data_IF_234171926484
#
_entry.id   IF_234171926484
#
_cell.length_a   1.000
_cell.length_b   1.000
_cell.length_c   1.000
_cell.angle_alpha   90.00
_cell.angle_beta   90.00
_cell.angle_gamma   90.00
#
_symmetry.space_group_name_H-M   'P 1'
#
loop_
_entity.id
_entity.type
_entity.pdbx_description
1 polymer ?
#
# COMPACT_ATOMS: atom_id res chain seq x y z
N UNK A 1 -14.65 -23.99 -19.67
CA UNK A 1 -14.96 -23.00 -18.58
C UNK A 1 -15.95 -23.24 -18.06
N UNK A 2 -15.62 -23.40 -16.77
CA UNK A 2 -16.35 -23.88 -15.56
C UNK A 2 -17.77 -23.33 -15.19
N UNK A 3 -18.78 -23.40 -15.44
CA UNK A 3 -20.09 -23.28 -15.25
C UNK A 3 -20.57 -22.40 -14.03
N UNK A 4 -19.72 -22.75 -12.93
CA UNK A 4 -19.75 -22.55 -11.85
C UNK A 4 -19.12 -20.85 -11.27
N UNK A 5 -18.22 -20.84 -12.45
CA UNK A 5 -17.44 -19.48 -11.74
C UNK A 5 -18.46 -18.19 -12.28
N UNK A 6 -18.87 -18.32 -13.44
CA UNK A 6 -19.89 -16.84 -13.82
C UNK A 6 -20.73 -17.22 -13.07
N UNK A 7 -21.64 -18.36 -12.38
CA UNK A 7 -22.70 -18.44 -11.54
C UNK A 7 -22.60 -17.45 -10.42
N UNK A 8 -21.07 -17.73 -9.90
CA UNK A 8 -20.96 -17.19 -8.44
C UNK A 8 -20.74 -15.85 -8.61
N UNK A 9 -20.22 -15.42 -9.60
CA UNK A 9 -19.69 -13.74 -10.04
C UNK A 9 -21.14 -13.36 -10.36
N UNK A 10 -21.83 -14.33 -10.90
CA UNK A 10 -23.37 -13.64 -10.98
C UNK A 10 -24.41 -13.12 -9.41
N UNK A 11 -24.05 -13.87 -8.29
CA UNK A 11 -24.94 -14.16 -7.23
C UNK A 11 -23.88 -12.96 -6.39
N UNK A 12 -22.66 -12.86 -6.45
CA UNK A 12 -21.98 -12.12 -5.86
C UNK A 12 -22.57 -10.55 -6.45
N UNK A 13 -22.55 -10.25 -7.84
CA UNK A 13 -22.91 -9.21 -8.42
C UNK A 13 -24.35 -9.04 -7.61
N UNK A 14 -25.34 -9.68 -7.75
CA UNK A 14 -26.71 -9.46 -7.96
C UNK A 14 -26.62 -8.64 -5.66
N UNK A 15 -25.54 -9.77 -4.59
CA UNK A 15 -25.93 -8.92 -3.30
C UNK A 15 -24.97 -7.35 -3.67
N UNK A 16 -24.04 -7.45 -4.46
CA UNK A 16 -23.43 -6.05 -4.08
C UNK A 16 -24.62 -5.34 -4.89
N UNK A 17 -25.58 -5.22 -5.86
CA UNK A 17 -26.75 -4.11 -6.17
C UNK A 17 -27.65 -4.38 -5.19
N UNK A 18 -27.99 -5.25 -4.86
CA UNK A 18 -28.85 -5.60 -3.61
C UNK A 18 -28.33 -4.33 -2.51
N UNK A 19 -27.22 -4.36 -2.09
CA UNK A 19 -26.79 -3.67 -1.22
C UNK A 19 -26.61 -2.31 -1.26
N UNK A 20 -26.18 -1.77 -2.55
CA UNK A 20 -26.38 -0.31 -3.08
C UNK A 20 -27.85 0.24 -3.38
N UNK A 21 -28.66 -1.00 -3.68
CA UNK A 21 -30.55 -0.40 -3.40
C UNK A 21 -30.30 1.10 -2.53
N UNK A 22 -31.33 2.28 -3.05
CA UNK A 22 -31.73 3.53 -2.28
C UNK A 22 -29.93 3.71 -1.39
N UNK A 23 -28.98 3.50 -1.54
CA UNK A 23 -27.46 4.73 -1.46
C UNK A 23 -26.79 4.95 -2.55
N UNK A 24 -25.98 6.09 -1.98
CA UNK A 24 -25.57 7.06 -2.98
C UNK A 24 -24.09 6.04 -3.34
N UNK A 25 -23.69 5.06 -3.37
CA UNK A 25 -22.00 4.38 -3.17
C UNK A 25 -21.88 4.13 -4.63
N UNK A 26 -20.51 4.36 -4.58
CA UNK A 26 -19.75 3.28 -5.63
C UNK A 26 -19.62 2.19 -5.49
N UNK A 27 -19.73 1.53 -6.72
CA UNK A 27 -19.02 -0.11 -6.77
C UNK A 27 -17.90 -0.19 -7.39
N UNK A 28 -17.03 -0.72 -6.38
CA UNK A 28 -15.55 -0.57 -6.51
C UNK A 28 -15.50 -2.32 -6.66
N UNK A 29 -14.65 -3.00 -7.72
CA UNK A 29 -13.79 -4.36 -7.50
C UNK A 29 -12.93 -4.30 -7.75
N UNK A 30 -12.42 -5.01 -7.16
CA UNK A 30 -10.63 -5.02 -6.98
C UNK A 30 -9.94 -6.42 -7.76
N UNK A 31 -9.27 -6.78 -8.48
CA UNK A 31 -9.02 -7.95 -9.21
C UNK A 31 -7.41 -8.01 -8.98
N UNK A 32 -6.60 -9.24 -8.30
CA UNK A 32 -5.42 -9.54 -7.92
C UNK A 32 -5.37 -10.30 -8.33
N UNK A 33 -3.70 -10.89 -8.18
CA UNK A 33 -3.46 -12.04 -8.73
C UNK A 33 -2.28 -12.71 -7.42
N UNK A 34 -2.05 -13.97 -7.24
CA UNK A 34 -0.99 -14.27 -6.08
C UNK A 34 -0.17 -15.76 -7.01
N UNK A 35 1.17 -15.44 -5.87
CA UNK A 35 2.14 -16.85 -6.62
C UNK A 35 1.43 -18.21 -5.99
N UNK A 36 0.52 -18.36 -5.29
CA UNK A 36 0.12 -19.94 -4.84
C UNK A 36 -0.63 -20.18 -5.40
N UNK A 37 -0.21 -21.36 -5.76
CA UNK A 37 -1.35 -21.88 -6.87
C UNK A 37 -2.14 -22.50 -5.77
N UNK A 38 -3.72 -22.58 -6.09
CA UNK A 38 -4.59 -23.22 -5.49
C UNK A 38 -5.29 -24.23 -6.56
N UNK A 39 -5.86 -25.26 -5.56
CA UNK A 39 -6.58 -25.92 -6.61
C UNK A 39 -8.29 -25.00 -7.21
N UNK A 40 -8.78 -24.03 -6.00
CA UNK A 40 -9.46 -23.39 -6.53
C UNK A 40 -8.85 -22.17 -8.06
N UNK A 41 -9.85 -22.22 -8.86
CA UNK A 41 -9.44 -21.62 -10.18
C UNK A 41 -9.79 -19.92 -9.50
N UNK A 42 -10.85 -19.43 -8.62
CA UNK A 42 -10.67 -17.84 -7.99
C UNK A 42 -10.87 -18.15 -7.23
N UNK A 43 -10.62 -16.66 -6.33
CA UNK A 43 -11.22 -16.69 -4.61
C UNK A 43 -11.36 -14.92 -4.88
N UNK A 44 -12.72 -15.33 -4.83
CA UNK A 44 -13.57 -14.10 -4.36
C UNK A 44 -13.44 -13.88 -2.74
N UNK A 45 -13.16 -12.36 -2.79
CA UNK A 45 -12.91 -11.99 -1.40
C UNK A 45 -14.19 -11.63 -0.71
N UNK A 46 -14.54 -11.59 0.77
CA UNK A 46 -15.63 -11.17 1.15
C UNK A 46 -16.43 -9.57 0.44
N UNK A 47 -17.79 -9.25 0.19
CA UNK A 47 -17.86 -8.16 0.26
C UNK A 47 -17.64 -6.91 1.43
N UNK A 48 -17.20 -5.80 0.92
CA UNK A 48 -16.79 -5.04 1.85
C UNK A 48 -17.38 -3.67 1.92
N UNK A 49 -17.71 -3.11 3.35
CA UNK A 49 -18.30 -1.38 2.95
C UNK A 49 -17.61 -0.63 3.22
N UNK A 50 -17.08 0.59 2.21
CA UNK A 50 -16.47 2.14 3.10
C UNK A 50 -17.69 3.03 2.88
N UNK A 51 -17.25 3.91 3.16
CA UNK A 51 -17.74 5.14 3.82
C UNK A 51 -18.49 5.55 2.33
N UNK A 52 -18.19 5.81 1.12
CA UNK A 52 -19.11 5.70 -0.06
C UNK A 52 -18.77 4.86 -0.98
N UNK A 53 -18.64 3.44 -1.08
CA UNK A 53 -18.76 2.97 -2.08
C UNK A 53 -18.91 1.51 -1.29
N UNK A 54 -19.12 -0.07 -2.16
CA UNK A 54 -19.19 -1.26 -2.08
C UNK A 54 -18.25 -1.97 -2.60
N UNK A 55 -17.02 -2.93 -1.88
CA UNK A 55 -15.85 -3.12 -2.63
C UNK A 55 -16.37 -4.85 -2.89
N UNK A 56 -16.05 -5.04 -3.92
CA UNK A 56 -15.98 -6.69 -4.36
C UNK A 56 -14.94 -7.03 -4.60
N UNK A 57 -14.04 -8.29 -4.66
CA UNK A 57 -12.92 -8.36 -4.79
C UNK A 57 -12.29 -9.93 -5.48
N UNK A 58 -11.33 -10.28 -6.47
CA UNK A 58 -11.53 -11.54 -6.78
C UNK A 58 -9.68 -11.63 -6.61
N UNK A 59 -9.19 -12.75 -6.55
CA UNK A 59 -7.75 -13.56 -6.80
C UNK A 59 -7.80 -14.71 -7.58
N UNK A 60 -7.20 -14.22 -8.88
CA UNK A 60 -7.15 -15.05 -9.81
C UNK A 60 -5.71 -15.54 -9.99
N UNK A 61 -5.82 -17.09 -10.27
CA UNK A 61 -4.76 -17.72 -10.85
C UNK A 61 -4.24 -17.70 -12.13
N UNK A 62 -4.81 -17.42 -13.11
CA UNK A 62 -4.96 -17.46 -14.65
C UNK A 62 -5.25 -16.15 -15.35
N UNK A 63 -4.60 -15.87 -16.37
CA UNK A 63 -5.47 -14.36 -17.42
C UNK A 63 -6.49 -14.76 -17.78
N UNK A 64 -6.98 -16.29 -18.05
CA UNK A 64 -8.75 -16.77 -18.53
C UNK A 64 -9.47 -16.21 -17.90
N UNK A 65 -9.21 -16.97 -16.42
CA UNK A 65 -10.64 -16.14 -14.97
C UNK A 65 -10.31 -14.65 -15.00
N UNK A 66 -8.98 -13.88 -14.99
CA UNK A 66 -9.11 -12.44 -15.19
C UNK A 66 -9.92 -12.31 -16.30
N UNK A 67 -10.00 -12.63 -17.20
CA UNK A 67 -10.76 -11.90 -19.08
C UNK A 67 -11.75 -12.11 -18.49
N UNK A 68 -12.45 -13.74 -18.12
CA UNK A 68 -13.97 -13.56 -18.41
C UNK A 68 -14.59 -12.72 -16.61
N UNK A 69 -13.94 -12.60 -15.58
CA UNK A 69 -14.12 -11.16 -14.11
C UNK A 69 -14.48 -10.37 -15.20
N UNK A 70 -13.41 -9.99 -15.87
CA UNK A 70 -13.41 -8.32 -16.43
C UNK A 70 -14.58 -8.17 -17.49
N UNK A 71 -14.74 -9.20 -18.51
CA UNK A 71 -15.42 -8.61 -19.30
C UNK A 71 -17.02 -8.80 -18.90
N UNK A 72 -17.35 -9.67 -17.51
CA UNK A 72 -18.78 -9.10 -16.81
C UNK A 72 -18.71 -8.23 -16.35
N UNK A 73 -17.83 -7.71 -15.31
CA UNK A 73 -17.82 -6.58 -14.43
C UNK A 73 -17.97 -5.41 -15.51
N UNK A 74 -17.48 -4.93 -16.56
CA UNK A 74 -17.31 -4.01 -16.98
C UNK A 74 -18.86 -3.31 -17.17
N UNK A 75 -18.66 -2.22 -17.07
CA UNK A 75 -19.97 -1.28 -16.77
C UNK A 75 -21.01 -1.43 -15.45
N UNK A 76 -20.54 -3.04 -14.67
CA UNK A 76 -21.79 -2.32 -13.69
C UNK A 76 -20.54 -2.47 -12.66
N UNK A 77 -19.26 -2.00 -12.23
CA UNK A 77 -18.67 -1.51 -11.12
C UNK A 77 -18.54 -0.21 -12.17
N UNK A 78 -18.27 1.03 -10.87
CA UNK A 78 -17.66 2.07 -11.57
C UNK A 78 -16.30 2.38 -11.48
N UNK A 79 -15.74 1.66 -10.44
CA UNK A 79 -14.35 1.80 -10.68
C UNK A 79 -13.76 0.25 -10.45
N UNK A 80 -12.78 -0.07 -11.45
CA UNK A 80 -12.19 -1.52 -11.65
C UNK A 80 -10.87 -1.05 -11.07
N UNK A 81 -9.96 -1.87 -9.83
CA UNK A 81 -8.65 -1.80 -9.11
C UNK A 81 -8.20 -2.94 -10.05
N UNK A 82 -6.90 -2.55 -10.38
CA UNK A 82 -6.03 -3.74 -10.90
C UNK A 82 -4.83 -3.73 -10.37
N UNK A 83 -4.61 -5.37 -9.59
CA UNK A 83 -3.24 -5.49 -9.54
C UNK A 83 -2.36 -5.29 -9.99
N UNK A 84 -1.39 -4.32 -10.15
CA UNK A 84 -0.13 -4.28 -11.31
C UNK A 84 1.49 -4.74 -11.03
N UNK A 85 1.35 -5.78 -9.67
CA UNK A 85 2.72 -6.37 -9.51
C UNK A 85 2.34 -7.74 -10.12
N UNK A 86 3.58 -8.13 -10.98
CA UNK A 86 3.69 -9.33 -11.93
C UNK A 86 4.24 -10.56 -10.95
N UNK A 87 3.23 -11.06 -10.19
CA UNK A 87 3.52 -12.25 -8.71
C UNK A 87 3.79 -13.29 -9.54
N UNK A 88 2.77 -13.81 -10.74
CA UNK A 88 3.30 -15.27 -11.09
C UNK A 88 3.29 -15.41 -12.75
N UNK A 89 3.83 -16.70 -13.13
CA UNK A 89 3.85 -16.60 -14.95
C UNK A 89 2.65 -17.28 -15.42
N UNK A 90 2.35 -16.56 -16.51
CA UNK A 90 1.21 -16.96 -17.63
C UNK A 90 1.55 -18.53 -17.66
N UNK A 91 0.56 -19.02 -18.03
CA UNK A 91 0.29 -20.17 -17.99
C UNK A 91 0.08 -20.33 -20.24
N UNK A 92 -0.15 -19.32 -20.20
CA UNK A 92 -1.26 -19.17 -21.73
C UNK A 92 -0.52 -18.46 -22.59
N UNK A 93 0.65 -17.50 -22.40
CA UNK A 93 1.01 -16.35 -23.01
C UNK A 93 2.65 -17.27 -23.58
N UNK A 94 2.90 -16.95 -24.93
CA UNK A 94 4.73 -16.80 -25.10
C UNK A 94 5.39 -16.34 -24.62
N UNK A 95 5.02 -15.14 -24.02
CA UNK A 95 6.73 -14.31 -22.95
C UNK A 95 6.32 -14.50 -21.60
N UNK A 96 5.27 -15.68 -21.30
CA UNK A 96 5.70 -16.43 -19.76
C UNK A 96 5.35 -15.39 -18.53
N UNK A 97 4.58 -14.25 -18.90
CA UNK A 97 4.30 -13.43 -17.53
C UNK A 97 2.49 -13.37 -17.67
N UNK A 98 2.34 -13.12 -16.61
CA UNK A 98 0.82 -13.16 -15.96
C UNK A 98 0.91 -11.56 -16.27
N UNK A 99 0.10 -10.64 -16.43
CA UNK A 99 0.20 -9.36 -16.88
C UNK A 99 -1.49 -8.84 -16.47
N UNK A 100 -1.86 -8.63 -15.23
CA UNK A 100 -3.45 -8.29 -15.31
C UNK A 100 -3.71 -6.77 -15.74
N UNK A 101 -2.42 -5.79 -15.53
CA UNK A 101 -2.55 -4.28 -15.91
C UNK A 101 -2.89 -4.75 -17.77
N UNK A 102 -2.36 -5.31 -18.32
CA UNK A 102 -2.52 -5.22 -19.86
C UNK A 102 -4.08 -5.65 -20.52
N UNK A 103 -4.20 -6.73 -19.75
CA UNK A 103 -5.90 -7.47 -19.61
C UNK A 103 -6.55 -6.23 -19.13
N UNK A 104 -6.47 -5.78 -17.73
CA UNK A 104 -7.67 -4.60 -18.26
C UNK A 104 -7.71 -3.59 -18.59
N UNK A 105 -6.55 -3.05 -19.08
CA UNK A 105 -6.75 -1.69 -20.57
C UNK A 105 -7.10 -2.33 -21.61
N UNK A 106 -7.09 -3.52 -22.02
CA UNK A 106 -7.05 -4.47 -23.20
C UNK A 106 -8.93 -4.41 -22.83
N UNK A 107 -9.46 -5.31 -21.59
CA UNK A 107 -10.83 -5.26 -21.60
C UNK A 107 -11.89 -4.51 -21.19
N UNK A 108 -11.58 -3.67 -20.45
CA UNK A 108 -12.07 -2.51 -20.04
C UNK A 108 -12.48 -1.68 -20.63
N UNK A 109 -13.83 -0.98 -20.83
CA UNK A 109 -14.25 -0.19 -21.87
C UNK A 109 -15.14 0.94 -21.41
N UNK A 110 -15.95 0.56 -20.43
CA UNK A 110 -17.05 1.57 -20.06
C UNK A 110 -16.58 2.05 -18.11
N UNK A 111 -16.06 0.68 -17.53
CA UNK A 111 -16.00 1.15 -16.07
C UNK A 111 -14.54 1.98 -16.13
N UNK A 112 -14.42 2.46 -14.99
CA UNK A 112 -13.03 3.43 -14.76
C UNK A 112 -11.77 2.50 -14.11
N UNK A 113 -11.05 2.27 -15.24
CA UNK A 113 -9.63 1.70 -14.93
C UNK A 113 -8.64 1.98 -13.86
N UNK A 114 -7.98 1.23 -12.63
CA UNK A 114 -7.52 1.71 -11.53
C UNK A 114 -6.36 0.82 -11.74
N UNK A 115 -5.01 1.39 -10.91
CA UNK A 115 -4.12 0.50 -10.95
C UNK A 115 -3.96 0.38 -9.28
N UNK A 116 -3.19 -0.56 -8.36
CA UNK A 116 -2.82 -0.49 -7.51
C UNK A 116 -1.51 -1.48 -7.17
N UNK A 117 -0.73 -1.64 -6.22
CA UNK A 117 0.39 -2.97 -5.50
C UNK A 117 0.09 -3.14 -4.64
N UNK A 118 -0.39 -4.25 -5.02
CA UNK A 118 -0.76 -5.12 -2.99
C UNK A 118 0.43 -5.40 -2.69
N UNK A 119 1.29 -5.68 -3.07
CA UNK A 119 2.66 -5.66 -1.74
C UNK A 119 3.29 -4.36 -0.99
N UNK A 120 2.96 -3.18 -1.95
CA UNK A 120 2.85 -2.29 -1.23
C UNK A 120 1.91 -1.53 0.20
N UNK A 121 0.62 -2.54 -0.17
CA UNK A 121 -0.39 -1.79 0.62
C UNK A 121 -0.38 -3.04 1.99
N UNK A 122 0.43 -4.41 1.65
CA UNK A 122 0.81 -5.36 2.48
C UNK A 122 1.40 -5.09 3.74
N UNK A 123 2.97 -4.27 2.89
CA UNK A 123 3.83 -3.62 3.78
C UNK A 123 3.66 -1.89 4.93
N UNK A 124 1.94 -1.96 3.99
CA UNK A 124 2.11 -0.50 4.92
C UNK A 124 1.03 -0.94 5.96
N UNK A 125 0.32 -1.95 5.81
CA UNK A 125 -0.11 -2.71 6.51
C UNK A 125 0.41 -3.49 8.16
N UNK A 126 1.85 -4.37 7.52
CA UNK A 126 2.61 -4.54 8.69
C UNK A 126 3.39 -3.26 9.36
N UNK A 127 3.85 -1.70 8.65
CA UNK A 127 4.20 -1.15 9.91
C UNK A 127 3.12 -0.30 10.52
N UNK A 128 1.70 -0.23 9.69
CA UNK A 128 0.53 0.03 10.93
C UNK A 128 0.32 -0.58 12.07
N UNK A 129 0.37 -2.34 11.82
CA UNK A 129 0.30 -3.14 12.81
C UNK A 129 1.44 -3.49 13.84
N UNK A 130 2.42 -3.39 13.20
CA UNK A 130 3.56 -2.98 14.00
C UNK A 130 3.98 -1.88 15.08
N UNK A 131 3.70 -1.13 14.57
CA UNK A 131 3.38 0.53 15.45
C UNK A 131 2.56 0.53 16.61
N UNK A 132 1.35 0.05 15.88
CA UNK A 132 0.35 -0.66 17.27
C UNK A 132 0.68 -1.69 18.43
N UNK A 133 1.01 -2.30 18.05
CA UNK A 133 1.45 -3.54 18.97
C UNK A 133 2.39 -3.12 19.96
N UNK A 134 3.14 -2.59 19.38
CA UNK A 134 4.39 -1.64 20.17
C UNK A 134 4.17 -0.58 20.89
N UNK A 135 3.01 -0.06 20.64
CA UNK A 135 2.43 1.12 21.54
C UNK A 135 2.09 0.75 22.15
N UNK A 136 0.61 -0.20 22.32
CA UNK A 136 0.13 -0.87 23.52
C UNK A 136 1.00 -1.63 24.65
N UNK A 137 2.09 -1.70 23.94
CA UNK A 137 3.27 -2.30 25.49
C UNK A 137 4.29 -1.01 25.94
N UNK A 138 3.78 0.05 25.24
CA UNK A 138 4.24 1.70 25.51
C UNK A 138 5.46 1.98 25.48
N UNK A 139 6.46 0.86 23.95
CA UNK A 139 7.35 0.72 22.91
C UNK A 139 7.56 1.68 21.62
N UNK A 140 8.62 2.68 21.61
CA UNK A 140 8.21 2.72 20.11
C UNK A 140 9.05 2.12 19.26
N UNK A 141 8.52 1.99 18.02
CA UNK A 141 9.30 1.69 16.95
C UNK A 141 10.81 1.65 16.86
N UNK A 142 11.21 3.05 17.15
CA UNK A 142 12.89 2.97 17.08
C UNK A 142 12.94 2.86 18.89
N UNK A 143 14.54 1.79 18.17
CA UNK A 143 14.74 1.08 19.53
C UNK A 143 14.23 0.13 19.56
N UNK A 144 13.36 -0.68 19.10
CA UNK A 144 12.56 -1.84 19.10
C UNK A 144 13.51 -2.63 18.54
N UNK A 145 13.93 -3.96 18.67
CA UNK A 145 14.53 -5.33 18.44
C UNK A 145 12.93 -6.16 17.48
N UNK A 146 13.68 -5.93 15.98
CA UNK A 146 12.13 -6.39 15.44
C UNK A 146 12.97 -7.77 14.67
N UNK A 147 12.60 -8.58 14.49
CA UNK A 147 12.80 -10.37 13.55
C UNK A 147 12.25 -10.11 12.41
N UNK A 148 12.53 -10.31 11.16
CA UNK A 148 11.97 -10.42 9.80
C UNK A 148 12.40 -11.83 9.92
N UNK A 149 11.27 -12.65 9.40
CA UNK A 149 11.82 -14.01 8.82
C UNK A 149 11.25 -14.18 7.11
N UNK A 150 12.54 -14.20 6.41
CA UNK A 150 12.53 -14.09 5.06
C UNK A 150 12.38 -12.45 4.38
N UNK A 151 13.56 -12.99 3.51
CA UNK A 151 13.98 -11.28 3.13
C UNK A 151 13.49 -11.20 1.31
N UNK A 152 12.07 -12.09 1.25
CA UNK A 152 11.44 -11.55 -0.62
C UNK A 152 11.32 -9.97 -0.45
N UNK A 153 10.29 -9.48 -1.30
CA UNK A 153 9.94 -8.30 -1.89
C UNK A 153 9.27 -7.39 -0.62
N UNK A 154 8.84 -8.20 -0.03
CA UNK A 154 7.96 -7.97 1.01
C UNK A 154 9.12 -7.54 2.35
N UNK A 155 9.54 -8.64 2.83
CA UNK A 155 10.43 -8.45 4.13
C UNK A 155 11.68 -7.34 3.71
N UNK A 156 12.17 -7.19 2.49
CA UNK A 156 13.20 -6.64 2.13
C UNK A 156 12.43 -5.00 1.98
N UNK A 157 11.45 -4.56 1.65
CA UNK A 157 10.22 -3.31 2.02
C UNK A 157 10.10 -3.29 3.34
N UNK A 158 9.58 -3.70 4.39
CA UNK A 158 9.48 -3.65 5.28
C UNK A 158 10.65 -3.72 6.89
N UNK A 159 12.04 -4.31 6.57
CA UNK A 159 12.81 -4.00 7.08
C UNK A 159 13.70 -2.40 6.64
N UNK A 160 13.16 -2.03 5.34
CA UNK A 160 14.49 -0.71 5.15
C UNK A 160 13.01 0.49 6.31
N UNK A 161 11.75 0.24 6.12
CA UNK A 161 10.74 0.80 6.30
C UNK A 161 10.93 0.99 7.81
N UNK A 162 10.94 0.23 8.71
CA UNK A 162 11.57 -0.07 10.35
C UNK A 162 12.98 0.92 10.36
N UNK A 163 14.05 -0.11 9.46
CA UNK A 163 15.25 0.66 9.77
C UNK A 163 15.28 2.36 9.94
N UNK A 164 14.55 2.59 9.01
CA UNK A 164 14.09 4.32 8.86
C UNK A 164 13.71 4.98 9.85
N UNK A 165 12.44 4.62 10.88
CA UNK A 165 12.02 4.44 12.20
C UNK A 165 12.68 4.37 13.05
N UNK A 166 14.45 3.70 13.09
CA UNK A 166 15.32 3.82 14.23
C UNK A 166 15.13 2.71 14.59
N UNK A 167 14.76 1.27 14.46
CA UNK A 167 14.44 -0.18 14.74
C UNK A 167 15.65 -0.71 14.31
N UNK A 168 16.29 -1.18 15.46
CA UNK A 168 17.51 -2.40 15.28
C UNK A 168 16.51 -3.70 14.35
N UNK A 169 17.04 -4.30 12.98
CA UNK A 169 16.10 -5.33 12.54
C UNK A 169 17.02 -6.58 12.17
N UNK A 170 16.66 -7.47 12.59
CA UNK A 170 17.14 -9.01 12.20
C UNK A 170 16.49 -9.58 10.99
N UNK A 171 17.47 -10.28 10.26
CA UNK A 171 16.71 -11.18 9.45
C UNK A 171 17.38 -12.69 9.25
N UNK A 172 16.36 -13.34 9.48
CA UNK A 172 16.62 -14.75 9.18
C UNK A 172 15.98 -15.37 7.94
N UNK A 173 17.16 -16.01 7.34
CA UNK A 173 16.60 -16.32 5.86
C UNK A 173 17.53 -17.70 5.71
N UNK A 174 17.20 -18.40 4.71
CA UNK A 174 17.91 -19.76 4.16
C UNK A 174 19.11 -19.14 3.03
N UNK A 175 18.78 -18.32 2.13
CA UNK A 175 19.71 -17.60 1.33
C UNK A 175 21.03 -16.68 1.67
N UNK A 176 21.44 -16.69 2.16
CA UNK A 176 22.34 -16.20 3.31
C UNK A 176 22.97 -14.85 1.83
N UNK A 177 23.82 -15.37 0.83
CA UNK A 177 24.51 -14.59 0.22
C UNK A 177 23.55 -13.85 -0.39
N UNK A 178 22.19 -13.76 -0.32
CA UNK A 178 21.59 -13.39 -1.47
C UNK A 178 21.13 -12.12 -0.62
N UNK A 179 20.64 -12.59 0.90
CA UNK A 179 19.89 -11.74 1.58
C UNK A 179 21.52 -10.51 2.38
N UNK A 180 22.46 -10.74 2.72
CA UNK A 180 23.67 -10.01 3.04
C UNK A 180 23.68 -8.61 1.79
N UNK A 181 23.46 -8.94 0.27
CA UNK A 181 23.61 -8.20 -0.51
C UNK A 181 22.12 -7.16 -0.69
N UNK A 182 21.25 -7.92 0.09
CA UNK A 182 19.91 -6.69 0.23
C UNK A 182 20.06 -5.91 1.87
N UNK A 183 20.71 -6.74 2.49
CA UNK A 183 21.20 -6.24 4.00
C UNK A 183 21.68 -4.69 3.38
N UNK A 184 23.07 -4.98 3.05
CA UNK A 184 23.97 -3.85 2.50
C UNK A 184 23.41 -2.95 1.92
N UNK A 185 22.44 -3.22 0.91
CA UNK A 185 21.61 -2.51 0.20
C UNK A 185 21.08 -1.20 1.05
N UNK A 186 19.91 -2.16 2.15
CA UNK A 186 19.19 -1.43 3.03
C UNK A 186 20.30 -0.65 4.07
N UNK A 187 21.28 -0.72 4.05
CA UNK A 187 22.07 0.12 5.36
C UNK A 187 22.92 1.48 5.19
N UNK A 188 23.05 1.14 3.39
CA UNK A 188 23.52 1.65 2.28
C UNK A 188 22.89 3.54 2.41
N UNK A 189 21.44 2.85 2.15
CA UNK A 189 19.91 3.89 1.56
C UNK A 189 19.52 4.50 2.34
N UNK A 190 19.49 3.67 4.10
CA UNK A 190 18.54 4.53 4.76
C UNK A 190 19.44 5.86 5.08
N UNK A 191 18.47 6.82 6.03
CA UNK A 191 19.04 7.69 6.32
C UNK A 191 20.52 7.74 7.40
N UNK A 192 21.75 8.57 6.86
CA UNK A 192 22.98 8.30 7.29
C UNK A 192 23.24 9.02 9.07
N UNK A 193 21.97 9.17 9.33
CA UNK A 193 21.86 9.95 10.86
C UNK A 193 21.06 8.67 11.86
N UNK A 194 20.71 7.95 11.17
CA UNK A 194 20.28 6.75 11.53
C UNK A 194 21.03 5.66 12.12
N UNK A 195 20.89 5.78 13.25
CA UNK A 195 22.03 4.38 14.09
C UNK A 195 21.24 2.68 13.73
N UNK A 196 20.14 2.94 13.97
CA UNK A 196 19.82 1.39 13.82
C UNK A 196 20.41 0.65 12.73
N UNK A 197 20.32 -0.69 12.25
CA UNK A 197 20.61 -1.40 11.33
C UNK A 197 19.82 -2.47 11.33
N UNK A 198 20.00 -3.29 10.03
CA UNK A 198 19.90 -4.30 9.47
C UNK A 198 21.01 -5.27 9.53
N UNK A 199 20.51 -6.53 10.04
CA UNK A 199 21.63 -7.29 9.98
C UNK A 199 21.23 -8.83 10.32
N UNK A 200 21.93 -9.70 9.68
CA UNK A 200 21.74 -11.53 9.96
C UNK A 200 21.26 -11.62 11.31
N UNK A 201 20.86 -12.67 11.05
CA UNK A 201 20.30 -13.49 12.26
C UNK A 201 21.26 -14.07 12.55
N UNK A 202 21.85 -14.68 13.72
CA UNK A 202 23.04 -15.69 13.83
C UNK A 202 22.43 -16.01 15.09
N UNK A 203 23.13 -17.24 15.43
CA UNK A 203 23.14 -18.02 16.98
C UNK A 203 24.33 -17.31 17.92
N UNK A 204 25.08 -16.44 17.16
CA UNK A 204 25.84 -16.00 17.99
C UNK A 204 25.22 -14.46 19.00
N UNK A 205 24.33 -13.91 18.52
CA UNK A 205 23.19 -12.76 18.97
C UNK A 205 22.26 -13.69 19.29
N UNK A 206 22.31 -14.87 20.33
CA UNK A 206 21.12 -15.26 20.79
C UNK A 206 20.85 -15.10 22.10
N UNK A 207 21.34 -14.09 22.53
CA UNK A 207 20.95 -13.38 23.73
C UNK A 207 19.87 -12.12 23.46
N UNK A 208 19.94 -11.54 21.88
CA UNK A 208 18.75 -11.03 21.33
C UNK A 208 17.50 -11.81 21.04
N UNK A 209 17.54 -12.80 21.28
CA UNK A 209 15.93 -13.47 21.29
C UNK A 209 15.47 -13.40 22.54
N UNK A 210 15.70 -13.38 23.57
CA UNK A 210 14.94 -12.82 24.53
C UNK A 210 14.68 -11.27 24.78
N UNK A 211 15.30 -10.34 23.88
CA UNK A 211 14.93 -9.00 24.34
C UNK A 211 13.90 -8.52 22.49
N UNK A 212 13.61 -9.67 21.76
CA UNK A 212 12.69 -9.43 20.42
C UNK A 212 11.66 -8.73 20.95
N UNK A 213 10.91 -7.68 20.59
CA UNK A 213 10.12 -6.93 20.89
C UNK A 213 8.71 -7.45 19.90
N UNK A 214 9.35 -7.86 18.46
CA UNK A 214 8.44 -8.25 17.39
C UNK A 214 9.16 -9.14 16.29
N UNK A 215 8.07 -10.39 16.22
CA UNK A 215 8.91 -11.14 15.09
C UNK A 215 7.53 -10.96 14.14
N UNK A 216 8.17 -10.98 12.36
CA UNK A 216 7.52 -10.95 11.51
C UNK A 216 7.25 -11.76 10.54
N UNK A 217 6.70 -12.62 10.17
CA UNK A 217 6.96 -13.49 8.73
C UNK A 217 6.79 -13.39 7.53
N UNK A 218 7.65 -13.34 7.13
CA UNK A 218 7.00 -12.66 5.38
C UNK A 218 7.48 -13.91 4.36
N UNK A 219 7.70 -15.50 5.18
CA UNK A 219 8.06 -16.24 3.80
C UNK A 219 6.65 -17.16 4.23
N UNK A 220 6.61 -18.07 3.14
CA UNK A 220 5.21 -18.82 2.51
C UNK A 220 5.46 -20.44 3.15
N UNK A 221 6.19 -20.65 3.77
CA UNK A 221 6.49 -21.85 4.37
C UNK A 221 6.33 -21.93 6.19
N UNK A 222 6.04 -23.00 6.56
CA UNK A 222 5.74 -23.79 7.90
C UNK A 222 7.64 -23.07 8.36
N UNK A 223 7.96 -22.65 9.70
CA UNK A 223 9.26 -22.28 10.09
C UNK A 223 9.36 -23.89 11.09
N UNK A 224 10.38 -24.65 10.31
CA UNK A 224 10.59 -25.64 11.50
C UNK A 224 10.19 -25.73 12.53
N UNK A 225 10.01 -27.05 13.14
CA UNK A 225 9.28 -27.30 14.62
C UNK A 225 10.71 -26.94 15.25
N UNK A 226 11.77 -27.45 14.81
CA UNK A 226 13.27 -27.20 16.05
C UNK A 226 13.68 -25.96 16.08
N UNK A 227 13.37 -24.96 15.33
CA UNK A 227 13.75 -23.36 15.00
C UNK A 227 14.32 -22.95 16.26
N UNK A 228 15.16 -22.57 16.70
CA UNK A 228 15.12 -22.03 18.44
C UNK A 228 14.49 -20.35 18.49
N UNK A 229 14.07 -20.24 17.05
CA UNK A 229 12.87 -18.78 17.01
C UNK A 229 12.14 -18.92 18.48
N UNK A 230 11.51 -20.01 18.66
CA UNK A 230 10.33 -20.67 19.11
C UNK A 230 10.38 -20.73 20.60
N UNK A 231 11.45 -21.44 20.91
CA UNK A 231 12.29 -21.95 22.27
C UNK A 231 12.94 -20.61 23.33
N UNK A 232 13.04 -19.78 22.40
CA UNK A 232 13.64 -18.35 22.57
C UNK A 232 12.94 -17.06 22.88
N UNK A 233 11.89 -17.05 22.09
CA UNK A 233 11.05 -15.41 22.64
C UNK A 233 10.79 -15.39 23.75
N UNK A 234 10.84 -13.74 24.16
CA UNK A 234 10.25 -13.83 25.80
C UNK A 234 8.64 -13.94 25.39
N UNK A 235 8.27 -13.67 26.85
CA UNK A 235 6.86 -13.70 26.80
C UNK A 235 6.19 -13.06 26.71
N UNK A 236 6.42 -11.84 25.84
CA UNK A 236 6.15 -10.54 25.47
C UNK A 236 6.03 -10.52 23.96
N UNK A 237 6.70 -11.62 23.14
CA UNK A 237 6.75 -11.05 22.07
C UNK A 237 5.89 -11.13 20.96
N UNK A 238 5.18 -10.65 20.03
CA UNK A 238 4.83 -10.78 19.21
C UNK A 238 4.93 -11.07 18.04
N UNK A 239 3.73 -12.11 17.33
CA UNK A 239 4.40 -12.43 16.32
C UNK A 239 2.99 -11.64 15.13
N UNK A 240 3.55 -11.55 14.31
CA UNK A 240 2.61 -10.74 12.55
C UNK A 240 2.62 -12.21 11.65
N UNK A 241 2.05 -13.01 11.33
CA UNK A 241 2.02 -13.53 10.21
C UNK A 241 1.34 -13.02 8.54
N UNK A 242 2.51 -12.69 8.08
CA UNK A 242 1.87 -12.15 6.29
C UNK A 242 1.87 -13.65 5.44
N UNK A 243 2.94 -14.29 5.70
CA UNK A 243 3.02 -15.38 4.95
C UNK A 243 1.39 -16.87 4.61
N UNK A 244 0.68 -16.64 5.67
CA UNK A 244 -0.84 -16.88 5.74
C UNK A 244 0.00 -18.63 5.78
N UNK A 245 -0.16 -18.91 7.78
CA UNK A 245 0.17 -20.40 8.14
C UNK A 245 1.42 -20.87 8.07
N UNK A 246 2.57 -19.62 8.29
CA UNK A 246 3.76 -19.69 8.40
C UNK A 246 3.90 -20.83 10.28
N UNK A 247 2.88 -20.51 11.12
CA UNK A 247 3.07 -21.62 12.02
C UNK A 247 2.35 -22.37 11.90
N UNK A 248 2.96 -23.69 12.90
CA UNK A 248 1.66 -24.97 12.66
C UNK A 248 1.22 -24.43 13.93
N UNK A 249 -0.52 -25.19 14.03
CA UNK A 249 -1.21 -25.63 15.04
C UNK A 249 -0.32 -25.94 16.67
N UNK A 250 0.71 -26.90 16.65
CA UNK A 250 1.25 -26.92 18.08
C UNK A 250 2.40 -25.73 17.95
N UNK A 251 2.72 -25.11 17.03
CA UNK A 251 3.50 -23.61 17.49
C UNK A 251 3.04 -22.47 17.93
N UNK A 252 1.60 -22.41 17.18
CA UNK A 252 0.74 -21.55 17.95
C UNK A 252 0.12 -21.74 19.68
N UNK A 253 0.12 -23.00 19.49
CA UNK A 253 -0.51 -23.41 21.15
C UNK A 253 0.42 -22.90 22.14
N UNK A 254 2.08 -23.56 21.62
CA UNK A 254 2.95 -23.66 22.69
C UNK A 254 3.30 -21.67 22.75
N UNK A 255 3.19 -20.93 22.03
CA UNK A 255 3.39 -19.46 21.82
C UNK A 255 2.28 -19.07 22.61
N UNK A 256 1.25 -19.03 22.57
CA UNK A 256 -0.15 -18.90 23.35
C UNK A 256 -0.07 -19.56 24.72
N UNK A 257 0.69 -20.49 25.08
CA UNK A 257 0.82 -20.68 26.64
C UNK A 257 1.91 -20.15 27.21
N UNK A 258 2.79 -19.17 26.49
CA UNK A 258 3.67 -18.41 26.96
C UNK A 258 3.18 -17.04 26.72
N UNK A 259 1.65 -16.41 26.65
CA UNK A 259 1.52 -15.47 26.75
C UNK A 259 1.68 -14.65 25.39
N UNK A 260 2.90 -15.02 24.30
CA UNK A 260 2.67 -14.40 23.03
C UNK A 260 1.38 -14.35 22.31
N UNK A 261 1.25 -13.18 21.73
CA UNK A 261 0.12 -12.84 20.87
C UNK A 261 0.59 -13.41 19.12
N UNK A 262 -0.22 -14.45 18.36
CA UNK A 262 0.10 -14.98 17.22
C UNK A 262 -0.83 -13.57 16.24
N UNK A 263 -0.60 -12.98 15.06
CA UNK A 263 -1.65 -12.20 14.83
C UNK A 263 -1.41 -12.06 13.43
N UNK A 264 -2.15 -12.66 12.47
CA UNK A 264 -2.24 -13.10 11.29
C UNK A 264 -2.47 -11.44 10.74
N UNK A 265 -1.70 -11.14 9.45
CA UNK A 265 -2.51 -10.11 8.91
C UNK A 265 -3.11 -9.93 8.07
N UNK A 266 -4.09 -8.86 8.21
CA UNK A 266 -5.24 -8.50 7.26
C UNK A 266 -5.06 -7.33 7.21
N UNK A 267 -5.05 -7.19 5.10
CA UNK A 267 -4.73 -6.03 4.70
C UNK A 267 -5.89 -5.03 4.66
N UNK A 268 -7.00 -5.93 4.94
CA UNK A 268 -8.86 -5.24 4.37
C UNK A 268 -8.38 -3.98 4.88
N UNK A 269 -8.36 -3.22 6.20
CA UNK A 269 -8.77 -1.89 6.29
C UNK A 269 -7.64 -1.19 5.57
N UNK A 270 -6.23 -1.47 5.44
CA UNK A 270 -5.11 -0.71 4.74
C UNK A 270 -5.72 -0.22 3.13
N UNK A 271 -5.95 -1.59 2.78
CA UNK A 271 -6.66 -1.64 1.20
C UNK A 271 -7.69 -0.43 1.13
N UNK A 272 -8.92 -0.69 2.27
CA UNK A 272 -10.33 0.22 2.09
C UNK A 272 -9.73 1.90 2.33
N UNK A 273 -8.49 2.11 3.40
CA UNK A 273 -8.07 3.82 3.25
C UNK A 273 -7.32 3.73 2.19
N UNK A 274 -6.63 3.03 1.50
CA UNK A 274 -5.94 3.44 -0.12
C UNK A 274 -7.46 3.67 -1.00
N UNK A 275 -8.45 2.73 -0.78
CA UNK A 275 -9.36 3.27 -1.69
C UNK A 275 -10.23 4.67 -0.91
N UNK A 276 -10.41 4.88 -0.34
CA UNK A 276 -11.32 5.90 0.43
C UNK A 276 -10.31 7.53 0.12
N UNK A 277 -8.56 7.40 0.44
CA UNK A 277 -7.69 8.69 -0.25
C UNK A 277 -7.93 8.72 -1.92
N UNK A 278 -7.79 7.50 -2.55
CA UNK A 278 -7.93 7.37 -4.07
C UNK A 278 -8.78 8.07 -4.43
N UNK A 279 -10.17 7.69 -3.85
CA UNK A 279 -11.35 8.40 -3.97
C UNK A 279 -11.44 9.76 -4.00
N UNK A 280 -11.19 10.24 -2.81
CA UNK A 280 -10.94 11.34 -2.83
C UNK A 280 -10.09 12.85 -3.36
N UNK A 281 -8.97 12.03 -4.52
CA UNK A 281 -8.18 12.45 -5.14
C UNK A 281 -8.92 12.53 -6.85
N UNK A 282 -9.99 11.49 -6.47
CA UNK A 282 -10.61 11.49 -7.85
C UNK A 282 -11.54 12.47 -7.76
N UNK A 283 -12.40 12.84 -6.80
CA UNK A 283 -13.13 14.35 -6.77
C UNK A 283 -12.46 15.70 -7.33
N UNK A 284 -11.33 15.35 -7.32
CA UNK A 284 -10.43 16.88 -7.65
C UNK A 284 -9.98 15.80 -9.30
N UNK A 285 -10.43 16.35 -10.22
CA UNK A 285 -9.81 16.40 -11.65
C UNK A 285 -8.32 17.01 -11.45
N UNK A 286 -7.64 16.18 -11.87
CA UNK A 286 -6.21 16.17 -11.65
C UNK A 286 -6.16 17.67 -12.76
N UNK A 287 -5.84 18.66 -12.38
CA UNK A 287 -5.28 19.61 -13.24
C UNK A 287 -4.03 19.92 -13.48
N UNK A 288 -3.38 19.94 -14.73
CA UNK A 288 -1.95 19.71 -15.00
C UNK A 288 -1.52 21.61 -14.26
N UNK A 289 -0.73 21.99 -13.51
CA UNK A 289 -0.04 22.94 -13.20
C UNK A 289 0.32 23.82 -13.98
N UNK A 290 -0.80 25.33 -14.07
CA UNK A 290 -0.05 25.73 -15.33
C UNK A 290 0.03 27.24 -14.57
N UNK A 291 -0.27 28.56 -15.24
CA UNK A 291 0.00 29.64 -14.93
C UNK A 291 -1.22 31.21 -16.00
N UNK A 292 -1.46 31.60 -14.87
CA UNK A 292 -2.10 32.78 -15.50
C UNK A 292 -1.48 34.30 -15.78
N UNK A 293 -1.35 35.24 -16.56
CA UNK A 293 -1.07 36.53 -16.33
C UNK A 293 -2.71 37.21 -16.15
N UNK A 294 -2.59 37.97 -15.02
CA UNK A 294 -3.81 38.55 -14.24
C UNK A 294 -2.58 40.57 -13.58
N UNK A 295 -3.55 41.62 -14.47
CA UNK A 295 -2.54 42.51 -14.07
C UNK A 295 -1.27 43.08 -14.42
N UNK A 296 -1.06 42.46 -15.53
CA UNK A 296 0.37 42.05 -15.73
C UNK A 296 1.48 41.56 -14.68
N UNK A 297 0.87 40.81 -13.71
CA UNK A 297 1.77 39.95 -13.09
C UNK A 297 1.51 38.26 -13.30
N UNK A 298 2.11 37.35 -13.68
CA UNK A 298 2.21 35.85 -13.87
C UNK A 298 1.87 35.03 -12.00
N UNK A 299 0.39 34.43 -12.37
CA UNK A 299 0.18 33.89 -11.16
C UNK A 299 0.19 32.50 -11.12
N UNK A 300 1.12 31.45 -10.75
CA UNK A 300 1.19 30.36 -11.05
C UNK A 300 0.02 29.05 -10.30
N UNK A 301 -0.09 27.79 -10.48
CA UNK A 301 -0.44 27.10 -9.82
C UNK A 301 0.09 26.43 -8.72
N UNK A 302 0.03 25.72 -7.64
CA UNK A 302 0.96 25.11 -6.72
C UNK A 302 1.45 23.56 -7.73
N UNK A 303 2.31 23.18 -7.27
CA UNK A 303 3.29 22.34 -7.80
C UNK A 303 3.83 22.86 -9.43
N UNK A 304 3.75 23.76 -10.02
CA UNK A 304 4.60 24.55 -10.92
C UNK A 304 5.61 25.48 -10.23
N UNK A 305 7.25 24.99 -10.90
CA UNK A 305 8.27 25.55 -10.31
C UNK A 305 8.04 26.77 -11.42
N UNK A 306 8.02 27.91 -10.48
CA UNK A 306 7.83 29.35 -11.13
C UNK A 306 9.19 29.80 -11.34
N UNK A 307 9.39 31.03 -12.58
CA UNK A 307 10.11 32.23 -12.54
C UNK A 307 10.73 32.88 -11.16
N UNK A 308 11.15 33.37 -11.29
CA UNK A 308 11.65 34.78 -9.85
C UNK A 308 10.53 35.78 -10.23
N UNK A 309 9.44 35.95 -9.03
CA UNK A 309 8.87 37.14 -9.08
C UNK A 309 7.21 36.55 -9.41
N UNK A 310 7.13 35.26 -9.90
CA UNK A 310 6.03 34.53 -10.12
C UNK A 310 4.94 34.28 -8.87
N UNK A 311 3.50 34.34 -8.76
CA UNK A 311 2.78 34.32 -7.44
C UNK A 311 2.69 32.97 -7.58
N UNK A 312 2.63 32.30 -6.38
CA UNK A 312 1.68 31.12 -5.86
C UNK A 312 0.41 31.07 -5.40
N UNK A 313 -0.59 30.16 -6.14
CA UNK A 313 -1.72 30.64 -5.59
C UNK A 313 -2.24 28.88 -5.50
N UNK A 314 -3.58 28.72 -4.76
CA UNK A 314 -4.46 27.36 -4.15
C UNK A 314 -5.07 27.11 -5.46
N UNK A 315 -5.66 28.05 -6.13
CA UNK A 315 -6.47 27.63 -7.50
C UNK A 315 -6.17 28.99 -8.28
N UNK A 316 -5.39 28.53 -10.06
CA UNK A 316 -5.21 29.75 -11.20
C UNK A 316 -6.17 30.32 -11.49
N UNK A 317 -8.12 29.88 -11.51
CA UNK A 317 -8.95 30.15 -11.84
C UNK A 317 -9.71 30.85 -11.09
N UNK A 318 -9.63 30.82 -9.81
CA UNK A 318 -10.40 31.11 -8.78
C UNK A 318 -9.53 31.19 -7.69
N UNK A 319 -8.47 32.31 -7.54
CA UNK A 319 -7.49 32.60 -6.01
C UNK A 319 -8.05 33.17 -5.14
N UNK A 320 -7.41 32.48 -3.31
CA UNK A 320 -8.14 32.89 -2.65
C UNK A 320 -6.65 33.04 -1.40
N UNK A 321 -6.19 32.07 -2.03
CA UNK A 321 -4.46 32.21 -1.02
C UNK A 321 -3.56 32.02 -1.69
N UNK A 322 -2.83 32.91 -1.52
CA UNK A 322 -1.44 33.75 -1.84
C UNK A 322 -0.22 32.58 -0.88
N UNK A 323 0.24 31.58 -1.44
CA UNK A 323 1.60 31.07 -1.25
C UNK A 323 2.72 31.60 -1.01
N UNK A 324 2.85 32.18 -1.54
CA UNK A 324 4.68 33.10 -1.79
C UNK A 324 5.07 33.38 -3.33
N UNK A 325 6.17 34.36 -3.35
CA UNK A 325 6.52 34.60 -4.65
C UNK A 325 8.00 33.76 -4.85
N UNK A 326 7.96 33.34 -6.16
CA UNK A 326 9.08 32.34 -6.17
C UNK A 326 10.23 33.31 -6.59
N UNK A 327 11.25 32.33 -6.16
CA UNK A 327 12.97 33.07 -5.87
C UNK A 327 13.49 32.53 -7.26
N UNK A 328 12.52 31.87 -8.56
CA UNK A 328 13.17 31.10 -9.58
C UNK A 328 14.17 29.68 -9.32
N UNK A 329 14.32 29.44 -7.46
CA UNK A 329 14.89 28.37 -7.87
C UNK A 329 14.29 27.05 -7.23
N UNK A 330 12.95 27.47 -7.27
CA UNK A 330 12.19 26.28 -6.67
C UNK A 330 11.37 26.49 -5.49
N UNK A 331 11.49 28.00 -4.72
CA UNK A 331 12.01 28.17 -3.34
C UNK A 331 10.81 29.31 -3.41
N UNK A 332 10.67 30.13 -2.52
CA UNK A 332 10.15 31.36 -2.21
C UNK A 332 10.75 32.68 -1.46
N UNK A 333 10.85 33.64 -2.19
CA UNK A 333 11.62 35.02 -1.49
C UNK A 333 11.06 34.91 -0.17
N UNK A 334 11.97 35.30 0.90
CA UNK A 334 11.85 35.68 2.25
C UNK A 334 11.07 36.71 2.37
N UNK A 335 10.47 37.45 3.74
CA UNK A 335 9.89 38.89 3.98
C UNK A 335 9.53 39.26 3.05
N UNK A 336 8.71 39.03 1.79
CA UNK A 336 7.91 40.02 1.35
C UNK A 336 6.27 39.75 1.61
N UNK A 337 5.96 40.81 1.51
CA UNK A 337 4.74 41.90 1.22
C UNK A 337 3.12 41.45 0.45
N UNK A 338 2.51 40.22 0.70
CA UNK A 338 2.01 39.56 -0.58
C UNK A 338 0.83 40.56 -0.13
N UNK A 339 0.45 41.52 0.71
CA UNK A 339 -0.99 41.92 0.52
C UNK A 339 -1.64 43.39 -0.42
N UNK A 340 -0.28 43.41 -1.05
CA UNK A 340 -0.86 44.06 -2.81
C UNK A 340 -1.57 42.69 -3.78
N UNK A 341 -0.97 41.71 -3.30
CA UNK A 341 -1.05 40.62 -4.77
C UNK A 341 -2.51 40.66 -4.08
N UNK A 342 -2.78 40.59 -3.20
CA UNK A 342 -4.64 40.12 -2.36
C UNK A 342 -5.55 41.05 -3.25
N UNK A 343 -5.13 42.04 -3.52
CA UNK A 343 -5.50 43.11 -4.22
C UNK A 343 -6.28 43.01 -5.40
N UNK A 344 -5.12 42.73 -6.31
CA UNK A 344 -4.94 42.37 -7.30
C UNK A 344 -6.24 40.70 -7.85
N UNK A 345 -5.88 39.95 -6.75
CA UNK A 345 -6.97 39.03 -6.86
C UNK A 345 -8.54 39.71 -6.42
N UNK A 346 -8.81 40.03 -5.31
CA UNK A 346 -9.83 40.52 -5.64
C UNK A 346 -10.66 41.65 -6.29
N UNK A 347 -10.16 42.73 -7.09
CA UNK A 347 -10.36 43.08 -8.22
C UNK A 347 -10.93 41.97 -9.51
N UNK A 348 -9.90 40.91 -9.69
CA UNK A 348 -10.10 40.19 -10.82
C UNK A 348 -11.26 39.01 -10.25
N UNK A 349 -11.25 38.83 -9.11
CA UNK A 349 -12.60 38.33 -8.51
C UNK A 349 -13.78 38.81 -8.76
N UNK A 350 -13.99 40.13 -8.68
CA UNK A 350 -14.71 40.92 -8.75
C UNK A 350 -15.45 40.86 -10.33
N UNK A 351 -14.16 41.19 -11.48
CA UNK A 351 -14.89 41.74 -12.46
C UNK A 351 -14.68 39.99 -12.82
N UNK A 352 -15.42 38.71 -12.51
CA UNK A 352 -15.32 37.44 -13.04
C UNK A 352 -17.02 37.38 -12.59
N UNK A 353 -17.93 38.25 -11.75
CA UNK A 353 -18.74 38.02 -11.33
C UNK A 353 -19.97 38.45 -11.92
N UNK A 354 -19.64 39.58 -12.90
CA UNK A 354 -20.23 40.59 -13.60
C UNK A 354 -20.42 39.73 -15.44
#
# INVERSE_FOLDING_TARGET
MEPNLVNQLDLLIKDVLELKANKSLKLIFSLGNTKTISDESVYFTPIRLGDKFILLGAIVFSEIEGKVILDKIDGIFDLIYIDSEKKSKSITFREGFFNLERLGVETIKKSRLRHYKGNDITVDSIDKLAFNLLEIKGKLVGGSNILIVGLGNIGFKISLKLVERGANTYVLTSNINRSNKLIETINIIKPKETIASVSIFNQENIQLTKDLDLIILTHLSNIPKNSDIYNRTSEFCDFIDVGKGCLSEFQLEDLNKKGNSCIRLDVGDSFLEFLEKDLKGLSKKFKKPTFKIINNKRFISRGLIGIKGDIVVDDINNPKIIYGICDGSGGFEQNKDLSKFYTIIDENNSNNRM
#
